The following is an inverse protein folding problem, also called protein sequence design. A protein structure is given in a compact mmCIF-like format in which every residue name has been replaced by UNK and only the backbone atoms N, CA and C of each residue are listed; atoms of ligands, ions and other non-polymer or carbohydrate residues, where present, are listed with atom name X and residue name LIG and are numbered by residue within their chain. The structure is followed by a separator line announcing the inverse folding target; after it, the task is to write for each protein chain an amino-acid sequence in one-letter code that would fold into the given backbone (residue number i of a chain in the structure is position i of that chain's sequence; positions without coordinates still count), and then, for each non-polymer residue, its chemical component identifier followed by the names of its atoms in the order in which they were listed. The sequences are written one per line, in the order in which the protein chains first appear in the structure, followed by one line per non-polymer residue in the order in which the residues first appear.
data_IF_934799920181
#
_entry.id   IF_934799920181
#
_cell.length_a   1.000
_cell.length_b   1.000
_cell.length_c   1.000
_cell.angle_alpha   90.00
_cell.angle_beta   90.00
_cell.angle_gamma   90.00
#
_symmetry.space_group_name_H-M   'P 1'
#
loop_
_entity.id
_entity.type
_entity.pdbx_description
1 polymer ?
#
# COMPACT_ATOMS: atom_id res chain seq x y z
N UNK A 1 2.65 -54.65 -17.62
CA UNK A 1 1.04 -55.14 -18.17
C UNK A 1 0.29 -55.35 -16.80
N UNK A 2 -0.64 -54.02 -16.97
CA UNK A 2 -2.12 -54.31 -16.36
C UNK A 2 -2.35 -53.29 -16.83
N UNK A 3 -3.89 -52.83 -17.19
CA UNK A 3 -4.71 -51.89 -18.06
C UNK A 3 -6.36 -52.42 -17.17
N UNK A 4 -7.01 -51.38 -17.63
CA UNK A 4 -8.63 -51.21 -17.02
C UNK A 4 -8.95 -50.63 -15.98
N UNK A 5 -10.10 -49.93 -15.79
CA UNK A 5 -10.46 -48.97 -17.08
C UNK A 5 -11.42 -47.33 -16.32
N UNK A 6 -11.86 -46.91 -17.26
CA UNK A 6 -12.63 -45.42 -16.95
C UNK A 6 -14.19 -45.51 -16.12
N UNK A 7 -14.77 -44.60 -15.58
CA UNK A 7 -15.92 -44.25 -15.67
C UNK A 7 -15.74 -42.75 -15.62
N UNK A 8 -16.59 -41.79 -16.75
CA UNK A 8 -16.72 -40.77 -17.18
C UNK A 8 -18.03 -40.49 -16.46
N UNK A 9 -18.28 -39.20 -15.83
CA UNK A 9 -19.46 -38.40 -15.79
C UNK A 9 -19.10 -37.24 -15.42
N UNK A 10 -19.48 -36.30 -15.79
CA UNK A 10 -19.77 -34.18 -15.59
C UNK A 10 -21.39 -34.58 -15.73
N UNK A 11 -22.35 -32.95 -15.37
CA UNK A 11 -21.88 -31.94 -14.91
C UNK A 11 -22.82 -31.84 -13.63
N UNK A 12 -22.00 -30.08 -13.35
CA UNK A 12 -23.73 -29.40 -12.64
C UNK A 12 -23.38 -27.60 -13.23
N UNK A 13 -24.29 -27.02 -13.84
CA UNK A 13 -24.33 -25.93 -13.91
C UNK A 13 -25.83 -25.24 -13.54
N UNK A 14 -25.11 -24.27 -12.56
CA UNK A 14 -25.76 -23.01 -12.26
C UNK A 14 -27.29 -22.81 -11.69
N UNK A 15 -28.07 -21.87 -10.67
CA UNK A 15 -28.98 -20.70 -11.24
C UNK A 15 -27.69 -19.67 -11.26
N UNK A 16 -28.70 -18.58 -12.15
CA UNK A 16 -28.60 -16.87 -12.60
C UNK A 16 -29.59 -16.82 -11.76
N UNK A 17 -29.57 -15.62 -10.98
CA UNK A 17 -30.85 -14.85 -10.63
C UNK A 17 -30.74 -13.77 -11.10
N UNK A 18 -32.08 -13.52 -11.64
CA UNK A 18 -32.37 -11.59 -12.19
C UNK A 18 -33.44 -11.00 -11.63
N UNK A 19 -33.90 -10.26 -11.16
CA UNK A 19 -34.44 -9.25 -10.60
C UNK A 19 -34.55 -8.85 -9.06
N UNK A 20 -35.15 -7.47 -9.27
CA UNK A 20 -35.92 -6.75 -9.88
C UNK A 20 -35.70 -5.23 -9.28
N UNK A 21 -36.33 -4.38 -10.30
CA UNK A 21 -36.04 -3.00 -9.71
C UNK A 21 -37.38 -2.27 -9.16
N UNK A 22 -36.58 -1.10 -8.62
CA UNK A 22 -37.74 0.17 -7.76
C UNK A 22 -37.82 0.00 -6.43
N UNK A 23 -37.34 1.29 -5.77
CA UNK A 23 -38.40 2.19 -5.42
C UNK A 23 -37.75 3.07 -4.93
N UNK A 24 -38.16 4.38 -4.66
CA UNK A 24 -37.39 5.42 -4.97
C UNK A 24 -38.92 5.52 -2.98
N UNK A 25 -38.40 6.54 -1.72
CA UNK A 25 -39.21 6.77 -1.73
C UNK A 25 -38.39 7.96 -0.61
N UNK A 26 -38.84 9.33 -1.24
CA UNK A 26 -38.76 10.77 -0.37
C UNK A 26 -39.65 10.33 1.08
N UNK A 27 -39.05 11.21 2.09
CA UNK A 27 -40.01 11.24 3.41
C UNK A 27 -39.18 12.51 3.82
N UNK A 28 -40.05 13.97 2.90
CA UNK A 28 -40.74 14.85 4.08
C UNK A 28 -41.19 15.26 4.90
N UNK A 29 -40.69 15.31 6.15
CA UNK A 29 -41.79 16.44 7.02
C UNK A 29 -41.44 17.07 8.13
N UNK A 30 -41.87 18.38 7.81
CA UNK A 30 -42.05 18.78 9.51
C UNK A 30 -40.97 19.12 11.16
N UNK A 31 -40.54 19.95 11.46
CA UNK A 31 -41.14 21.72 11.46
C UNK A 31 -41.71 21.97 12.68
N UNK A 32 -41.40 22.02 13.68
CA UNK A 32 -42.29 22.14 15.14
C UNK A 32 -41.26 24.03 15.45
N UNK A 33 -42.02 24.83 14.46
CA UNK A 33 -41.69 25.81 15.97
C UNK A 33 -42.96 25.68 17.52
N UNK A 34 -41.86 26.64 18.27
CA UNK A 34 -42.54 26.72 19.62
C UNK A 34 -41.86 28.44 19.73
N UNK A 35 -42.84 29.25 19.37
CA UNK A 35 -42.56 30.80 20.43
C UNK A 35 -42.26 30.72 21.76
N UNK A 36 -41.74 32.10 22.00
CA UNK A 36 -41.14 32.72 23.05
C UNK A 36 -41.79 32.85 24.34
N UNK A 37 -41.57 32.87 25.55
CA UNK A 37 -42.47 33.19 27.10
C UNK A 37 -41.48 34.70 27.02
N UNK A 38 -42.44 35.85 27.11
CA UNK A 38 -41.89 36.89 27.41
C UNK A 38 -42.02 36.97 29.11
N UNK A 39 -41.34 37.36 29.65
CA UNK A 39 -41.26 38.50 31.02
C UNK A 39 -40.14 39.44 31.35
N UNK A 40 -40.43 40.36 32.11
CA UNK A 40 -39.92 41.69 31.63
C UNK A 40 -38.64 41.96 32.06
N UNK A 41 -38.34 43.23 31.71
CA UNK A 41 -37.14 43.88 31.59
C UNK A 41 -36.76 44.94 32.65
N UNK A 42 -35.87 44.72 33.28
CA UNK A 42 -35.14 45.73 34.13
C UNK A 42 -34.17 46.26 33.94
N UNK A 43 -34.57 47.34 33.42
CA UNK A 43 -33.52 48.73 32.98
C UNK A 43 -32.14 48.51 33.86
N UNK A 44 -30.93 47.96 33.04
CA UNK A 44 -29.67 48.25 34.41
C UNK A 44 -28.76 49.26 33.33
N UNK A 45 -28.20 50.26 33.33
CA UNK A 45 -27.47 51.30 32.75
C UNK A 45 -26.41 50.69 32.26
N UNK A 46 -25.52 51.30 30.25
CA UNK A 46 -25.40 50.57 29.38
C UNK A 46 -23.93 50.49 29.86
N UNK A 47 -23.20 49.66 29.99
CA UNK A 47 -22.05 49.19 30.51
C UNK A 47 -21.33 49.42 28.97
N UNK A 48 -20.08 50.05 29.25
CA UNK A 48 -19.17 50.50 27.95
C UNK A 48 -18.99 49.39 27.10
N UNK A 49 -19.40 49.58 25.54
CA UNK A 49 -19.35 48.53 24.46
C UNK A 49 -17.36 47.85 24.93
N UNK A 50 -17.54 47.09 24.97
CA UNK A 50 -16.31 46.17 24.94
C UNK A 50 -16.09 45.89 23.24
N UNK A 51 -15.42 46.22 22.58
CA UNK A 51 -15.08 46.04 20.91
C UNK A 51 -14.37 44.47 21.14
N UNK A 52 -14.99 44.01 20.64
CA UNK A 52 -14.72 42.12 20.36
C UNK A 52 -14.06 42.58 19.09
N UNK A 53 -12.33 42.34 19.58
CA UNK A 53 -11.44 41.52 18.77
C UNK A 53 -11.91 40.83 17.99
N UNK A 54 -11.52 41.10 16.77
CA UNK A 54 -11.82 39.70 15.58
C UNK A 54 -10.59 38.38 16.16
N UNK A 55 -11.29 37.24 16.28
CA UNK A 55 -10.69 36.34 17.11
C UNK A 55 -10.19 35.74 15.84
N UNK A 56 -8.29 35.75 16.40
CA UNK A 56 -7.53 35.38 15.47
C UNK A 56 -7.61 33.93 14.96
N UNK A 57 -7.94 33.56 13.98
CA UNK A 57 -7.75 32.38 13.18
C UNK A 57 -6.32 32.00 14.08
N UNK A 58 -6.52 31.02 15.27
CA UNK A 58 -5.72 30.38 15.41
C UNK A 58 -5.55 29.00 14.26
N UNK A 59 -4.25 29.55 13.30
CA UNK A 59 -3.87 28.25 12.36
C UNK A 59 -3.65 26.94 13.12
N UNK A 60 -4.04 25.81 13.15
CA UNK A 60 -3.95 24.76 13.58
C UNK A 60 -2.61 24.43 13.42
N UNK A 61 -1.64 24.37 14.87
CA UNK A 61 -0.35 24.19 15.21
C UNK A 61 0.09 22.86 14.54
N UNK A 62 0.49 22.76 13.23
CA UNK A 62 0.89 21.64 12.83
C UNK A 62 1.50 20.89 13.72
N UNK A 63 1.14 19.66 14.61
CA UNK A 63 2.22 19.11 15.58
C UNK A 63 3.39 18.30 14.69
N UNK A 64 4.48 18.80 15.23
CA UNK A 64 5.61 17.92 14.60
C UNK A 64 5.59 16.71 14.44
N UNK A 65 6.03 16.32 13.32
CA UNK A 65 6.20 14.85 12.73
C UNK A 65 7.20 13.90 13.37
N UNK A 66 6.92 13.84 14.30
CA UNK A 66 8.08 13.28 15.62
C UNK A 66 9.08 12.26 14.93
N UNK A 67 8.53 11.03 14.13
CA UNK A 67 8.85 10.00 13.49
C UNK A 67 9.64 10.76 11.97
N UNK A 68 9.60 11.20 11.68
CA UNK A 68 9.68 11.90 10.23
C UNK A 68 11.24 12.68 10.65
N UNK A 69 11.08 13.33 11.69
CA UNK A 69 11.98 14.13 12.70
C UNK A 69 13.64 13.03 12.91
N UNK A 70 13.37 12.11 13.66
CA UNK A 70 13.92 10.86 13.87
C UNK A 70 14.43 10.58 12.35
N UNK A 71 13.51 9.93 11.89
CA UNK A 71 14.06 9.83 10.54
C UNK A 71 15.44 10.28 9.87
N UNK A 72 15.12 11.79 9.80
CA UNK A 72 15.27 12.88 8.77
C UNK A 72 17.05 13.06 9.55
N UNK A 73 16.52 13.49 11.02
CA UNK A 73 18.32 13.29 12.30
C UNK A 73 18.78 12.12 11.73
N UNK A 74 18.32 11.24 11.85
CA UNK A 74 19.10 10.07 11.83
C UNK A 74 19.92 9.57 10.36
N UNK A 75 19.21 9.75 9.03
CA UNK A 75 20.20 10.11 7.94
C UNK A 75 21.23 11.14 7.76
N UNK A 76 20.55 12.05 8.41
CA UNK A 76 21.68 13.35 8.23
C UNK A 76 23.17 13.31 8.98
N UNK A 77 22.92 12.50 10.36
CA UNK A 77 23.73 12.71 11.30
C UNK A 77 24.85 10.98 11.17
N UNK A 78 24.00 10.21 10.02
CA UNK A 78 24.48 8.95 9.99
C UNK A 78 24.30 7.79 11.19
N UNK A 79 23.32 8.16 11.93
CA UNK A 79 23.38 7.50 13.33
C UNK A 79 21.89 8.16 14.13
N UNK A 80 21.65 6.36 14.67
CA UNK A 80 20.36 6.98 15.26
C UNK A 80 20.03 6.16 17.16
N UNK A 81 19.78 6.70 18.04
CA UNK A 81 19.71 6.00 19.33
C UNK A 81 18.64 4.84 19.47
N UNK A 82 17.60 4.69 18.37
CA UNK A 82 16.22 4.32 18.16
C UNK A 82 16.77 3.17 17.46
N UNK A 83 17.27 3.13 16.26
CA UNK A 83 17.60 1.85 15.32
C UNK A 83 18.09 2.21 14.17
N UNK A 84 18.72 0.94 13.56
CA UNK A 84 19.87 1.35 12.64
C UNK A 84 19.31 0.08 11.50
N UNK A 85 19.92 0.18 10.16
CA UNK A 85 20.00 -0.85 8.83
C UNK A 85 21.19 -1.39 9.28
N UNK A 86 21.49 -2.52 9.79
CA UNK A 86 23.11 -2.85 9.48
C UNK A 86 22.90 -3.99 10.94
N UNK A 87 24.24 -4.46 11.18
CA UNK A 87 24.82 -5.00 12.55
C UNK A 87 25.78 -3.92 13.35
N UNK A 88 25.81 -2.83 12.65
CA UNK A 88 26.77 -1.86 13.34
C UNK A 88 26.17 -0.92 14.22
N UNK A 89 25.62 -0.64 15.34
CA UNK A 89 24.88 0.07 16.13
C UNK A 89 24.82 1.60 15.75
N UNK A 90 26.57 1.85 15.62
CA UNK A 90 26.85 2.92 15.16
C UNK A 90 26.41 3.41 14.19
N UNK A 91 25.97 3.26 13.08
CA UNK A 91 26.05 3.88 11.44
C UNK A 91 24.31 3.20 11.49
N UNK A 92 23.59 4.63 11.07
CA UNK A 92 22.19 4.59 10.61
C UNK A 92 21.74 3.64 9.51
N UNK A 93 22.75 3.51 8.84
CA UNK A 93 22.65 2.78 7.17
C UNK A 93 24.19 1.65 6.81
N UNK A 94 24.12 0.92 6.51
CA UNK A 94 24.92 -0.25 6.60
C UNK A 94 24.55 -1.00 5.03
N UNK A 95 23.49 -1.00 5.05
CA UNK A 95 23.22 -2.35 4.02
C UNK A 95 22.48 -0.97 2.88
N UNK A 96 22.95 -0.84 2.04
CA UNK A 96 22.92 -0.34 0.46
C UNK A 96 22.48 -0.85 -0.34
N UNK A 97 22.51 -1.54 -0.83
CA UNK A 97 22.55 -2.36 -2.02
C UNK A 97 21.95 -3.61 -1.53
N UNK A 98 20.31 -3.77 -2.56
CA UNK A 98 19.41 -5.59 -3.03
C UNK A 98 19.90 -5.79 -3.63
N UNK A 99 19.45 -6.78 -3.78
CA UNK A 99 19.33 -8.20 -4.84
C UNK A 99 17.87 -7.67 -5.59
N UNK A 100 18.08 -7.57 -6.65
CA UNK A 100 16.55 -7.50 -7.32
C UNK A 100 16.13 -8.71 -7.27
N UNK A 101 15.33 -8.99 -6.25
CA UNK A 101 14.22 -9.92 -6.66
C UNK A 101 12.90 -9.28 -6.41
N UNK A 102 11.73 -10.22 -6.93
CA UNK A 102 10.61 -9.52 -6.88
C UNK A 102 10.23 -9.95 -5.51
N UNK A 103 9.68 -8.59 -5.19
CA UNK A 103 9.29 -8.72 -3.39
C UNK A 103 7.81 -8.43 -3.34
N UNK A 104 7.24 -9.15 -2.41
CA UNK A 104 5.51 -9.31 -2.21
C UNK A 104 5.41 -7.75 -1.47
N UNK A 105 3.91 -6.88 -2.11
CA UNK A 105 4.04 -5.90 -1.46
C UNK A 105 2.49 -6.36 -1.21
N UNK A 106 2.40 -5.72 -0.09
CA UNK A 106 0.65 -5.80 0.46
C UNK A 106 0.36 -4.33 0.83
N UNK A 107 -0.79 -3.64 0.26
CA UNK A 107 -1.46 -2.62 0.79
C UNK A 107 -3.04 -2.77 1.09
N UNK A 108 -3.39 -1.82 2.46
CA UNK A 108 -4.33 -2.20 3.00
C UNK A 108 -4.84 -0.22 3.02
N UNK A 109 -6.22 -0.36 2.86
CA UNK A 109 -6.46 0.98 2.20
C UNK A 109 -6.73 1.70 1.69
N UNK A 110 -6.28 0.87 0.16
CA UNK A 110 -5.80 1.50 -1.09
C UNK A 110 -7.26 1.23 -1.66
N UNK A 111 -7.54 -0.31 -2.12
CA UNK A 111 -8.72 -0.51 -2.80
C UNK A 111 -9.85 0.30 -3.25
N UNK A 112 -10.28 0.37 -4.30
CA UNK A 112 -10.78 1.53 -5.12
C UNK A 112 -10.55 3.18 -4.81
N UNK A 113 -9.17 2.97 -4.53
CA UNK A 113 -9.37 4.70 -4.04
C UNK A 113 -8.93 5.32 -5.47
N UNK A 114 -9.29 5.03 -6.48
CA UNK A 114 -8.84 5.76 -7.71
C UNK A 114 -7.15 5.23 -8.39
N UNK A 115 -7.01 6.29 -9.56
CA UNK A 115 -6.16 6.34 -10.14
C UNK A 115 -4.47 6.40 -9.12
N UNK A 116 -3.59 6.06 -9.29
CA UNK A 116 -2.55 6.14 -8.21
C UNK A 116 -2.57 5.37 -6.79
N UNK A 117 -3.89 5.50 -6.34
CA UNK A 117 -3.78 4.98 -5.10
C UNK A 117 -4.49 3.48 -4.85
N UNK A 118 -5.39 2.99 -5.95
CA UNK A 118 -5.35 1.42 -5.62
C UNK A 118 -4.17 1.50 -6.63
N UNK A 119 -3.54 -0.36 -5.66
CA UNK A 119 -2.63 -0.68 -6.22
C UNK A 119 -2.74 -1.58 -7.80
N UNK A 120 -3.86 -1.48 -8.08
CA UNK A 120 -4.24 -2.07 -9.68
C UNK A 120 -4.09 -1.47 -10.56
N UNK A 121 -4.30 0.10 -9.91
CA UNK A 121 -3.36 1.13 -10.91
C UNK A 121 -2.55 1.22 -11.56
N UNK A 122 -1.07 0.57 -10.51
CA UNK A 122 -0.23 1.06 -10.62
C UNK A 122 0.60 -0.54 -11.32
N UNK A 123 -0.29 -1.89 -10.95
CA UNK A 123 0.47 -2.94 -11.45
C UNK A 123 -0.09 -3.63 -12.81
N UNK A 124 0.10 -4.84 -13.43
CA UNK A 124 0.20 -5.69 -14.35
C UNK A 124 0.05 -4.67 -15.92
N UNK A 125 -1.09 -4.83 -16.60
CA UNK A 125 -1.52 -3.41 -17.69
C UNK A 125 -1.08 -2.61 -17.41
N UNK A 126 -1.04 -1.67 -16.29
CA UNK A 126 -0.77 -0.34 -16.12
C UNK A 126 0.54 0.00 -15.01
N UNK A 127 1.41 -1.63 -15.29
CA UNK A 127 2.71 -1.38 -14.68
C UNK A 127 3.86 0.13 -16.02
N UNK A 128 4.89 0.27 -14.78
CA UNK A 128 5.48 1.56 -15.65
C UNK A 128 6.47 0.71 -16.79
N UNK A 129 7.11 -0.97 -16.18
CA UNK A 129 7.37 -1.29 -17.09
C UNK A 129 6.99 -1.87 -18.99
N UNK A 130 5.41 -1.74 -19.02
CA UNK A 130 5.47 -2.28 -19.75
C UNK A 130 5.54 -0.89 -20.79
N UNK A 131 5.95 0.22 -20.58
CA UNK A 131 5.83 1.25 -21.78
C UNK A 131 7.21 2.12 -21.50
N UNK A 132 7.97 2.30 -22.46
CA UNK A 132 9.38 2.56 -23.29
C UNK A 132 9.32 3.97 -22.73
N UNK A 133 7.87 4.99 -22.73
CA UNK A 133 7.99 6.28 -22.71
C UNK A 133 8.19 6.29 -20.56
N UNK A 134 7.11 5.91 -19.73
CA UNK A 134 7.53 5.72 -18.62
C UNK A 134 8.65 5.59 -17.92
N UNK A 135 9.18 4.55 -18.54
CA UNK A 135 10.86 3.68 -18.17
C UNK A 135 11.50 5.56 -18.77
N UNK A 136 11.38 6.12 -19.81
CA UNK A 136 12.36 7.60 -20.25
C UNK A 136 11.84 8.05 -19.53
N UNK A 137 10.84 8.58 -19.08
CA UNK A 137 10.27 9.57 -17.93
C UNK A 137 10.81 9.43 -16.48
N UNK A 138 11.10 8.12 -16.19
CA UNK A 138 11.71 7.42 -14.78
C UNK A 138 13.00 7.60 -14.90
N UNK A 139 13.90 6.93 -15.98
CA UNK A 139 15.04 6.86 -16.10
C UNK A 139 16.04 8.20 -16.32
N UNK A 140 15.36 9.19 -17.34
CA UNK A 140 15.93 10.11 -18.13
C UNK A 140 16.45 9.17 -19.79
N UNK A 141 16.39 7.69 -19.81
CA UNK A 141 16.86 6.87 -20.72
C UNK A 141 15.79 5.83 -20.50
N UNK A 142 15.86 5.13 -21.73
CA UNK A 142 15.07 3.61 -21.97
C UNK A 142 16.12 2.34 -21.41
N UNK A 143 16.40 2.27 -20.02
CA UNK A 143 17.74 0.65 -19.49
C UNK A 143 17.03 -0.30 -20.49
N UNK A 144 18.46 -0.96 -20.77
CA UNK A 144 18.21 -1.79 -22.03
C UNK A 144 17.40 -2.97 -21.05
N UNK A 145 16.67 -3.84 -22.06
CA UNK A 145 16.12 -5.58 -21.60
C UNK A 145 14.79 -4.94 -20.59
N UNK A 146 14.54 -3.71 -20.06
CA UNK A 146 13.37 -3.50 -19.13
C UNK A 146 12.16 -3.52 -19.38
N UNK A 147 11.79 -3.28 -20.78
CA UNK A 147 10.34 -3.15 -21.29
C UNK A 147 9.98 -4.31 -21.61
N UNK A 148 8.60 -4.81 -21.23
CA UNK A 148 8.17 -5.70 -20.90
C UNK A 148 6.41 -5.99 -20.86
N UNK A 149 6.24 -6.26 -21.99
CA UNK A 149 4.21 -6.56 -22.12
C UNK A 149 3.99 -8.11 -21.08
N UNK A 150 4.69 -8.71 -20.09
CA UNK A 150 4.04 -9.22 -19.23
C UNK A 150 4.61 -8.97 -17.76
N UNK A 151 4.97 -7.31 -17.51
CA UNK A 151 5.89 -6.83 -16.10
C UNK A 151 4.27 -7.04 -15.83
N UNK A 152 4.20 -7.60 -14.24
CA UNK A 152 3.16 -7.86 -13.17
C UNK A 152 3.36 -6.75 -11.86
N UNK A 153 4.44 -6.17 -12.33
CA UNK A 153 5.10 -5.59 -10.96
C UNK A 153 5.27 -3.77 -11.28
N UNK A 154 5.69 -3.44 -9.97
CA UNK A 154 5.78 -2.22 -9.68
C UNK A 154 7.00 -1.78 -9.49
N UNK A 155 7.35 -0.56 -9.34
CA UNK A 155 8.81 -0.63 -7.98
C UNK A 155 8.95 0.63 -6.90
N UNK A 156 9.85 0.98 -6.48
CA UNK A 156 10.32 1.80 -5.39
C UNK A 156 9.19 3.19 -5.66
N UNK A 157 9.79 3.80 -6.90
CA UNK A 157 8.85 4.92 -7.27
C UNK A 157 7.34 5.10 -7.11
N UNK A 158 7.21 3.89 -8.17
CA UNK A 158 5.27 3.74 -7.66
C UNK A 158 4.92 3.62 -6.18
N UNK A 159 5.58 3.00 -5.88
CA UNK A 159 5.17 2.87 -3.72
C UNK A 159 5.33 4.21 -3.46
N UNK A 160 6.10 5.39 -3.49
CA UNK A 160 6.21 6.65 -3.50
C UNK A 160 5.05 7.55 -4.09
N UNK A 161 4.54 7.16 -5.19
CA UNK A 161 3.86 7.93 -6.14
C UNK A 161 2.64 6.78 -5.40
N UNK A 162 2.26 6.06 -4.80
CA UNK A 162 0.75 6.08 -3.93
C UNK A 162 0.92 6.68 -2.64
N UNK A 163 2.17 6.37 -2.00
CA UNK A 163 2.07 7.65 -1.01
C UNK A 163 1.84 8.46 -0.92
N UNK A 164 2.30 9.42 -1.83
CA UNK A 164 1.95 10.49 -2.06
C UNK A 164 0.19 11.15 -2.35
N UNK A 165 -0.33 9.71 -3.41
CA UNK A 165 -1.72 9.58 -3.38
C UNK A 165 -2.88 9.62 -2.58
N UNK A 166 -2.40 8.69 -1.31
CA UNK A 166 -3.05 8.92 -0.19
C UNK A 166 -2.54 10.01 0.84
N UNK A 167 -1.67 10.72 0.40
CA UNK A 167 -1.38 11.99 1.12
C UNK A 167 -2.66 12.86 0.54
N UNK A 168 -2.63 13.07 -0.67
CA UNK A 168 -3.39 14.10 -1.38
C UNK A 168 -5.05 13.73 -1.16
N UNK A 169 -5.14 12.51 -1.36
CA UNK A 169 -6.53 11.86 -0.98
C UNK A 169 -7.16 12.19 0.57
N UNK A 170 -6.08 12.78 1.12
CA UNK A 170 -6.58 13.03 2.95
C UNK A 170 -6.23 11.67 3.56
N UNK A 171 -5.40 11.34 3.74
CA UNK A 171 -5.03 9.98 4.64
C UNK A 171 -4.08 10.61 5.35
N UNK A 172 -4.51 10.31 6.88
CA UNK A 172 -3.68 11.36 8.05
C UNK A 172 -2.81 10.26 8.50
N UNK A 173 -2.61 9.23 8.32
CA UNK A 173 -1.52 8.08 8.63
C UNK A 173 -1.07 7.41 7.35
N UNK A 174 -0.07 7.44 7.02
CA UNK A 174 0.84 6.51 5.69
C UNK A 174 1.38 5.76 6.31
N UNK A 175 1.79 4.49 6.63
CA UNK A 175 2.54 3.76 7.54
C UNK A 175 3.38 3.10 6.04
N UNK A 176 4.83 2.91 5.96
CA UNK A 176 5.35 2.04 4.95
C UNK A 176 6.20 1.10 5.64
N UNK A 177 6.13 -0.39 6.12
CA UNK A 177 6.79 -1.11 6.80
C UNK A 177 7.82 -2.07 5.87
N UNK A 178 8.86 -1.76 5.50
CA UNK A 178 10.20 -2.33 5.00
C UNK A 178 10.35 -4.04 5.55
N UNK A 179 9.92 -4.87 5.15
CA UNK A 179 10.71 -5.92 5.40
C UNK A 179 11.78 -6.71 4.67
N UNK A 180 12.91 -5.65 5.29
CA UNK A 180 14.44 -5.92 4.84
C UNK A 180 14.94 -7.95 4.58
N UNK A 181 15.29 -7.83 3.18
CA UNK A 181 15.64 -9.47 3.09
C UNK A 181 14.51 -10.39 2.61
N UNK A 182 13.60 -9.74 2.71
CA UNK A 182 12.14 -10.64 2.74
C UNK A 182 11.95 -10.47 1.52
N UNK A 183 12.04 -11.60 0.40
CA UNK A 183 11.30 -12.57 -0.94
C UNK A 183 10.07 -13.13 -0.73
N UNK A 184 9.24 -13.87 -1.85
CA UNK A 184 8.01 -14.69 -1.59
C UNK A 184 8.51 -15.84 -0.65
N UNK A 185 9.87 -16.31 -1.08
CA UNK A 185 10.49 -17.78 -0.48
C UNK A 185 10.31 -17.86 1.00
N UNK A 186 10.72 -16.52 1.33
CA UNK A 186 11.29 -16.12 3.11
C UNK A 186 10.15 -15.68 3.61
N UNK A 187 9.19 -15.46 2.75
CA UNK A 187 7.67 -15.06 3.14
C UNK A 187 6.96 -16.26 3.51
N UNK A 188 7.32 -17.40 3.17
CA UNK A 188 6.39 -18.69 2.96
C UNK A 188 7.62 -19.41 3.70
N UNK A 189 8.66 -19.38 3.67
CA UNK A 189 9.50 -19.93 5.34
C UNK A 189 8.72 -19.52 6.15
N UNK A 190 9.02 -18.73 6.63
CA UNK A 190 8.42 -17.79 7.91
C UNK A 190 6.97 -18.13 7.76
N UNK A 191 5.90 -18.03 6.97
CA UNK A 191 4.43 -19.04 7.31
C UNK A 191 4.74 -20.45 7.89
N UNK A 192 5.76 -21.12 7.00
CA UNK A 192 5.81 -22.55 6.97
C UNK A 192 5.88 -22.65 8.97
N UNK A 193 6.89 -22.08 8.99
CA UNK A 193 7.27 -22.44 10.65
C UNK A 193 6.44 -21.53 11.09
N UNK A 194 5.47 -20.67 11.54
CA UNK A 194 4.23 -20.20 12.31
C UNK A 194 3.29 -21.47 11.99
N UNK A 195 3.18 -21.62 10.72
CA UNK A 195 2.14 -22.99 11.13
C UNK A 195 1.80 -24.26 11.14
N UNK A 196 3.55 -24.69 10.80
CA UNK A 196 3.54 -26.05 11.40
C UNK A 196 3.35 -27.06 9.76
N UNK A 197 3.19 -26.18 8.95
CA UNK A 197 2.76 -26.68 7.65
C UNK A 197 2.49 -25.91 6.39
N UNK A 198 2.84 -26.43 5.40
CA UNK A 198 2.75 -25.62 4.14
C UNK A 198 1.31 -24.90 3.53
N UNK A 199 1.12 -23.26 4.33
CA UNK A 199 -0.07 -22.75 3.95
C UNK A 199 -0.49 -22.54 2.19
N UNK A 200 0.09 -22.17 1.66
CA UNK A 200 0.33 -22.18 0.35
C UNK A 200 1.30 -22.03 -0.62
N UNK A 201 1.25 -22.62 -2.06
CA UNK A 201 2.28 -22.54 -2.82
C UNK A 201 2.41 -21.37 -3.97
N UNK A 202 0.97 -20.15 -3.90
CA UNK A 202 0.89 -19.35 -5.28
C UNK A 202 0.52 -17.82 -4.70
N UNK A 203 0.31 -17.23 -5.19
CA UNK A 203 -0.40 -15.95 -4.92
C UNK A 203 0.05 -15.06 -3.79
N UNK A 204 -0.78 -14.22 -3.48
CA UNK A 204 -0.78 -13.55 -2.01
C UNK A 204 -0.08 -14.40 -0.54
N UNK A 205 -0.41 -15.34 -0.94
CA UNK A 205 -0.09 -16.80 0.88
C UNK A 205 -0.92 -16.23 1.86
N UNK A 206 -0.75 -16.97 2.85
CA UNK A 206 -1.78 -16.76 4.19
C UNK A 206 -0.93 -17.35 5.10
N UNK A 207 -0.96 -16.87 6.39
CA UNK A 207 -0.18 -18.07 7.54
C UNK A 207 0.61 -16.28 8.49
N UNK A 208 0.68 -15.45 7.84
CA UNK A 208 1.38 -14.28 8.36
C UNK A 208 0.51 -13.44 9.03
N UNK A 209 0.47 -12.30 10.05
CA UNK A 209 -0.76 -11.48 9.99
C UNK A 209 -0.79 -10.53 9.24
N UNK A 210 0.07 -10.14 8.48
CA UNK A 210 -0.15 -9.33 7.18
C UNK A 210 -0.52 -10.01 5.95
N UNK A 211 -0.71 -10.95 5.89
CA UNK A 211 -0.52 -11.88 4.80
C UNK A 211 -2.57 -12.05 5.10
N UNK A 212 -2.95 -12.23 6.36
CA UNK A 212 -4.13 -12.35 6.78
C UNK A 212 -4.71 -11.78 6.91
N UNK A 213 -4.29 -10.45 6.94
CA UNK A 213 -5.63 -9.03 7.09
C UNK A 213 -6.29 -8.75 6.20
N UNK A 214 -7.30 -8.47 6.28
CA UNK A 214 -8.06 -7.72 4.86
C UNK A 214 -8.27 -6.71 5.18
N UNK A 215 -8.38 -5.65 6.08
CA UNK A 215 -8.44 -4.58 5.97
C UNK A 215 -9.68 -4.10 5.52
N UNK A 216 -11.10 -4.65 6.20
CA UNK A 216 -12.48 -4.78 5.40
C UNK A 216 -12.22 -4.90 4.13
N UNK A 217 -12.08 -5.81 3.11
CA UNK A 217 -11.82 -5.91 2.45
C UNK A 217 -11.44 -5.39 1.54
N UNK A 218 -10.07 -4.41 1.85
CA UNK A 218 -9.76 -3.17 1.23
C UNK A 218 -7.77 -3.59 0.92
N UNK A 219 -7.48 -4.50 1.42
CA UNK A 219 -6.21 -5.39 0.85
C UNK A 219 -5.59 -5.65 -0.37
N UNK A 220 -4.87 -5.39 -0.82
CA UNK A 220 -4.25 -5.69 -1.69
C UNK A 220 -2.86 -6.27 -1.90
N UNK A 221 -2.46 -7.20 -2.86
CA UNK A 221 -1.00 -7.60 -3.08
C UNK A 221 -0.77 -7.41 -4.72
N UNK A 222 0.23 -6.78 -4.70
CA UNK A 222 1.37 -7.25 -5.61
C UNK A 222 2.99 -7.59 -5.40
N UNK A 223 3.50 -7.28 -6.43
CA UNK A 223 5.12 -7.02 -6.57
C UNK A 223 5.81 -5.93 -7.00
N UNK A 224 6.89 -5.92 -6.24
CA UNK A 224 7.78 -4.86 -6.66
C UNK A 224 9.38 -5.24 -6.87
N UNK A 225 9.98 -4.91 -8.33
CA UNK A 225 11.15 -4.76 -8.29
C UNK A 225 12.13 -3.30 -7.68
N UNK A 226 13.47 -3.46 -7.08
CA UNK A 226 14.15 -2.75 -6.79
C UNK A 226 14.53 -1.49 -7.80
N UNK A 227 14.92 -1.97 -8.93
CA UNK A 227 15.42 -1.67 -10.21
C UNK A 227 15.19 -2.23 -11.79
N UNK A 228 15.54 -2.03 -12.30
CA UNK A 228 14.91 -2.24 -13.20
C UNK A 228 15.88 -3.34 -14.02
N UNK A 229 17.28 -3.28 -13.16
CA UNK A 229 18.13 -4.34 -14.43
C UNK A 229 18.02 -5.97 -14.21
N UNK A 230 18.27 -6.24 -15.25
CA UNK A 230 18.28 -7.59 -16.08
C UNK A 230 19.08 -7.84 -16.86
N UNK A 231 20.59 -8.28 -16.98
CA UNK A 231 21.39 -8.68 -17.46
C UNK A 231 21.21 -10.06 -17.44
N UNK A 232 20.12 -10.86 -17.26
CA UNK A 232 19.47 -12.17 -17.63
C UNK A 232 20.54 -13.09 -16.31
N UNK A 233 19.44 -14.03 -16.16
CA UNK A 233 20.00 -14.72 -15.03
C UNK A 233 21.30 -15.33 -15.68
N UNK A 234 22.73 -15.72 -14.99
CA UNK A 234 23.88 -16.65 -15.15
C UNK A 234 24.22 -17.62 -14.37
N UNK A 235 23.37 -19.13 -14.65
CA UNK A 235 23.55 -20.62 -14.05
C UNK A 235 24.55 -21.07 -14.96
N UNK A 236 25.37 -21.25 -13.72
CA UNK A 236 25.93 -22.76 -14.16
C UNK A 236 25.44 -23.86 -13.46
N UNK A 237 24.98 -24.74 -14.82
CA UNK A 237 24.41 -25.97 -14.40
C UNK A 237 25.12 -27.26 -13.80
N UNK A 238 26.57 -26.93 -13.96
CA UNK A 238 26.98 -27.91 -13.94
C UNK A 238 27.63 -28.07 -12.48
N UNK A 239 27.69 -26.32 -12.34
CA UNK A 239 28.42 -26.56 -10.71
C UNK A 239 26.91 -26.03 -9.92
N UNK A 240 26.40 -25.89 -10.33
CA UNK A 240 24.48 -25.48 -9.70
C UNK A 240 25.19 -24.03 -8.86
N UNK A 241 25.85 -23.33 -9.55
CA UNK A 241 25.91 -22.34 -9.29
C UNK A 241 25.48 -21.15 -9.94
N UNK A 242 24.73 -19.59 -9.19
CA UNK A 242 23.85 -18.62 -10.01
C UNK A 242 25.13 -17.53 -9.76
N UNK A 243 25.90 -17.13 -10.82
CA UNK A 243 27.08 -16.02 -11.67
C UNK A 243 26.46 -14.33 -11.36
N UNK A 244 25.46 -14.67 -11.71
CA UNK A 244 24.51 -13.56 -12.31
C UNK A 244 22.99 -13.40 -11.72
N UNK A 245 22.11 -13.47 -11.02
CA UNK A 245 20.84 -13.87 -10.40
C UNK A 245 19.54 -12.63 -11.29
N UNK A 246 20.25 -11.76 -11.77
CA UNK A 246 19.92 -10.59 -12.64
C UNK A 246 20.80 -9.11 -12.54
#
# INVERSE_FOLDING_TARGET
MMSLPCLFRPPLKSPSFQGSRSSLSAILLTGILCSPLICPAAESDPAPAAESQPAANAEPATAVDHVRQLQTEATLKGHSPIAHWGTDPAKYQQWGSHSNRLIPVYTFGTKGGGDGLDLNSLTGPHSTYRSEEKLRQLYGHVPVDTVSDKAEYLDQTDIYGLQKAALAAGRKYIFLVVFDGMDWQTTQAAAIVRRQQVPYTEGRGQGLHFQDYAANGTSQFGWMVTSPHNQGTKVDVNTQTISNPG
#
